data_IF_667563738977
#
_entry.id   IF_667563738977
#
_cell.length_a   1.000
_cell.length_b   1.000
_cell.length_c   1.000
_cell.angle_alpha   90.00
_cell.angle_beta   90.00
_cell.angle_gamma   90.00
#
_symmetry.space_group_name_H-M   'P 1'
#
loop_
_entity.id
_entity.type
_entity.pdbx_description
1 polymer ?
#
# COMPACT_ATOMS: atom_id res chain seq x y z
N UNK A 1 10.30 6.84 30.99
CA UNK A 1 10.11 6.43 29.58
C UNK A 1 8.60 6.77 29.63
N UNK A 2 8.15 8.07 28.95
CA UNK A 2 6.81 8.41 29.22
C UNK A 2 6.20 8.43 27.51
N UNK A 3 4.78 8.14 27.01
CA UNK A 3 4.43 8.07 25.99
C UNK A 3 4.47 8.94 24.76
N UNK A 4 5.45 9.93 24.46
CA UNK A 4 5.65 11.05 23.70
C UNK A 4 5.92 10.38 22.15
N UNK A 5 7.02 9.46 22.68
CA UNK A 5 7.92 8.97 21.48
C UNK A 5 7.09 8.20 20.19
N UNK A 6 6.00 7.68 20.60
CA UNK A 6 5.13 6.59 19.74
C UNK A 6 4.21 6.85 19.13
N UNK A 7 3.91 8.62 19.32
CA UNK A 7 3.23 9.56 18.38
C UNK A 7 3.67 9.99 16.88
N UNK A 8 5.14 10.82 17.54
CA UNK A 8 5.85 10.91 16.28
C UNK A 8 6.04 9.82 15.17
N UNK A 9 6.69 8.81 15.62
CA UNK A 9 6.87 7.41 15.05
C UNK A 9 5.66 7.21 13.82
N UNK A 10 4.19 6.64 14.59
CA UNK A 10 3.23 6.99 13.93
C UNK A 10 2.67 7.84 13.03
N UNK A 11 2.94 9.19 13.39
CA UNK A 11 2.95 10.44 12.45
C UNK A 11 3.70 10.36 11.00
N UNK A 12 5.00 9.90 11.33
CA UNK A 12 5.63 10.04 10.54
C UNK A 12 5.47 8.43 9.64
N UNK A 13 5.04 7.88 9.71
CA UNK A 13 5.01 6.41 9.33
C UNK A 13 3.47 6.81 8.40
N UNK A 14 2.46 7.69 8.86
CA UNK A 14 1.51 7.47 8.24
C UNK A 14 1.22 8.42 7.50
N UNK A 15 2.12 9.04 7.16
CA UNK A 15 3.24 10.85 6.59
C UNK A 15 3.46 10.00 5.34
N UNK A 16 4.73 9.14 5.43
CA UNK A 16 4.94 8.15 4.91
C UNK A 16 4.18 7.37 3.89
N UNK A 17 3.48 6.93 4.45
CA UNK A 17 2.19 5.76 3.84
C UNK A 17 1.47 6.55 2.53
N UNK A 18 0.46 7.69 3.20
CA UNK A 18 0.18 8.58 2.43
C UNK A 18 1.06 9.22 0.93
N UNK A 19 2.40 9.63 1.64
CA UNK A 19 3.01 10.29 0.52
C UNK A 19 3.39 9.16 -0.75
N UNK A 20 3.89 8.13 -0.14
CA UNK A 20 4.08 7.05 -1.33
C UNK A 20 2.70 6.36 -1.89
N UNK A 21 1.76 6.04 -1.46
CA UNK A 21 0.19 5.42 -2.02
C UNK A 21 0.06 6.64 -3.28
N UNK A 22 0.31 7.81 -3.27
CA UNK A 22 0.26 9.18 -4.16
C UNK A 22 1.03 8.93 -5.41
N UNK A 23 2.45 8.62 -4.74
CA UNK A 23 3.42 8.96 -5.37
C UNK A 23 3.49 7.52 -6.47
N UNK A 24 2.90 5.95 -5.97
CA UNK A 24 2.56 4.96 -6.59
C UNK A 24 1.90 5.38 -7.42
N UNK A 25 0.61 5.72 -7.19
CA UNK A 25 -0.51 5.87 -8.27
C UNK A 25 -0.31 6.86 -9.11
N UNK A 26 0.72 7.83 -9.39
CA UNK A 26 1.28 8.96 -10.58
C UNK A 26 2.12 7.61 -11.32
N UNK A 27 3.31 6.75 -10.90
CA UNK A 27 3.79 5.96 -11.63
C UNK A 27 3.25 4.99 -11.95
N UNK A 28 2.15 4.59 -11.50
CA UNK A 28 1.75 3.11 -12.26
C UNK A 28 0.42 3.50 -13.06
N UNK A 29 0.53 4.41 -13.05
CA UNK A 29 -1.03 5.78 -14.22
C UNK A 29 -2.32 5.26 -13.63
N UNK A 30 -2.35 5.13 -12.11
CA UNK A 30 -3.92 5.31 -11.87
C UNK A 30 -4.18 7.06 -12.02
N UNK A 31 -3.43 7.58 -11.76
CA UNK A 31 -3.65 9.18 -11.87
C UNK A 31 -2.90 9.80 -12.76
N UNK A 32 -3.14 10.56 -13.63
CA UNK A 32 -2.22 11.37 -14.49
C UNK A 32 -2.15 12.94 -13.56
N UNK A 33 -2.55 13.04 -12.43
CA UNK A 33 -2.12 14.36 -11.76
C UNK A 33 -0.66 14.40 -10.68
N UNK A 34 0.51 14.69 -11.03
CA UNK A 34 1.42 14.81 -10.61
C UNK A 34 1.40 14.92 -8.59
N UNK A 35 1.68 14.21 -7.84
CA UNK A 35 1.89 14.22 -5.95
C UNK A 35 2.09 15.13 -5.62
N UNK A 36 1.53 15.89 -4.84
CA UNK A 36 1.93 17.05 -4.44
C UNK A 36 2.47 16.62 -2.93
N UNK A 37 4.00 17.70 -2.65
CA UNK A 37 4.44 16.94 -1.29
C UNK A 37 3.37 17.88 -0.16
N UNK A 38 3.34 17.02 1.00
CA UNK A 38 2.70 17.64 1.86
C UNK A 38 1.28 16.78 1.90
N UNK A 39 0.39 17.49 2.58
CA UNK A 39 -1.06 16.99 2.96
C UNK A 39 -2.65 17.81 1.71
N UNK A 40 -1.68 18.21 0.26
CA UNK A 40 -3.06 18.40 -0.38
C UNK A 40 -3.62 17.70 -0.46
N UNK A 41 -4.80 17.72 -1.21
CA UNK A 41 -5.52 17.03 -1.70
C UNK A 41 -5.12 16.21 -3.11
N UNK A 42 -5.59 15.03 -2.47
CA UNK A 42 -5.06 13.93 -3.48
C UNK A 42 -5.88 13.31 -3.85
N UNK A 43 -6.35 12.31 -4.98
CA UNK A 43 -7.66 11.58 -5.23
C UNK A 43 -7.65 9.78 -4.68
N UNK A 44 -6.10 9.75 -4.73
CA UNK A 44 -5.67 8.57 -3.63
C UNK A 44 -5.47 8.82 -2.40
N UNK A 45 -5.85 7.93 -1.56
CA UNK A 45 -5.77 8.85 -0.01
C UNK A 45 -6.26 7.25 0.49
N UNK A 46 -4.98 7.17 1.74
CA UNK A 46 -5.20 5.93 2.87
C UNK A 46 -5.85 6.59 4.17
N UNK A 47 -6.98 5.66 4.82
CA UNK A 47 -7.09 5.97 6.07
C UNK A 47 -6.75 4.90 7.04
N UNK A 48 -6.39 4.71 8.03
CA UNK A 48 -5.64 3.91 9.02
C UNK A 48 -6.16 3.79 9.80
N UNK A 49 -6.62 2.75 10.48
CA UNK A 49 -7.76 2.58 11.57
C UNK A 49 -6.63 2.66 12.44
N UNK A 50 -6.70 3.64 13.59
CA UNK A 50 -6.24 3.14 14.99
C UNK A 50 -6.62 2.57 15.63
N UNK A 51 -5.46 1.12 16.01
CA UNK A 51 -5.53 -0.11 16.62
C UNK A 51 -6.72 0.14 18.53
N UNK A 52 -7.40 0.01 18.45
CA UNK A 52 -7.87 -0.26 20.24
C UNK A 52 -7.40 -0.73 21.10
N UNK A 53 -6.53 -2.16 20.58
CA UNK A 53 -7.01 -3.34 21.19
C UNK A 53 -5.13 -2.89 22.19
N UNK A 54 -5.09 -3.82 23.06
CA UNK A 54 -3.77 -4.31 23.68
C UNK A 54 -2.78 -5.25 22.76
N UNK A 55 -1.85 -4.98 22.66
CA UNK A 55 -0.94 -5.39 21.52
C UNK A 55 0.11 -6.50 22.35
N UNK A 56 -0.24 -8.27 21.69
CA UNK A 56 0.27 -9.86 22.19
C UNK A 56 1.73 -8.90 21.48
N UNK A 57 2.63 -9.38 22.40
CA UNK A 57 4.36 -9.34 22.31
C UNK A 57 4.81 -10.55 21.60
N UNK A 58 4.25 -11.57 21.44
CA UNK A 58 4.38 -13.39 21.02
C UNK A 58 4.17 -12.95 19.44
N UNK A 59 2.74 -12.13 19.28
CA UNK A 59 2.47 -11.96 17.76
C UNK A 59 3.18 -10.74 17.29
N UNK A 60 4.36 -9.88 17.60
CA UNK A 60 4.72 -8.89 17.45
C UNK A 60 6.27 -9.61 16.93
N UNK A 61 6.55 -11.00 17.40
CA UNK A 61 7.83 -11.64 17.57
C UNK A 61 7.56 -12.40 15.92
N UNK A 62 6.45 -13.47 16.03
CA UNK A 62 5.95 -14.19 14.80
C UNK A 62 5.45 -13.66 13.87
N UNK A 63 5.50 -11.91 13.58
CA UNK A 63 5.05 -11.22 12.65
C UNK A 63 5.98 -11.40 11.25
N UNK A 64 7.25 -11.47 11.86
CA UNK A 64 8.13 -11.47 10.57
C UNK A 64 8.01 -13.10 9.36
N UNK A 65 7.39 -14.13 10.79
CA UNK A 65 7.52 -15.69 10.16
C UNK A 65 6.14 -15.56 9.22
N UNK A 66 4.98 -14.64 9.99
CA UNK A 66 3.76 -15.02 9.07
C UNK A 66 3.61 -13.85 7.97
N UNK A 67 4.48 -12.90 7.91
CA UNK A 67 5.04 -12.20 6.68
C UNK A 67 5.69 -12.79 5.43
N UNK A 68 6.13 -13.77 5.84
CA UNK A 68 7.02 -14.66 4.88
C UNK A 68 6.33 -15.02 3.40
N UNK A 69 5.19 -15.72 3.82
CA UNK A 69 4.34 -16.54 2.86
C UNK A 69 3.75 -15.05 1.94
N UNK A 70 3.41 -14.10 2.64
CA UNK A 70 3.02 -12.99 2.03
C UNK A 70 4.07 -12.45 1.33
N UNK A 71 5.45 -12.06 1.57
CA UNK A 71 6.72 -11.72 1.12
C UNK A 71 6.42 -12.18 -0.81
N UNK A 72 6.41 -13.62 -0.47
CA UNK A 72 6.88 -14.62 -1.73
C UNK A 72 5.78 -14.25 -2.50
N UNK A 73 4.22 -14.38 -2.14
CA UNK A 73 3.24 -13.94 -3.15
C UNK A 73 2.56 -12.29 -3.81
N UNK A 74 3.36 -11.86 -2.78
CA UNK A 74 3.45 -10.28 -3.42
C UNK A 74 4.60 -10.46 -4.46
N UNK A 75 5.72 -11.10 -4.07
CA UNK A 75 7.02 -10.93 -5.40
C UNK A 75 6.52 -11.25 -6.51
N UNK A 76 5.41 -11.90 -7.01
CA UNK A 76 4.91 -12.56 -7.94
C UNK A 76 4.09 -11.34 -8.51
N UNK A 77 3.31 -10.98 -7.78
CA UNK A 77 2.53 -9.81 -7.91
C UNK A 77 2.23 -8.80 -8.66
N UNK A 78 3.58 -8.16 -7.78
CA UNK A 78 4.16 -7.44 -8.04
C UNK A 78 5.21 -6.88 -9.46
N UNK A 79 5.49 -8.03 -9.68
CA UNK A 79 6.37 -8.54 -11.07
C UNK A 79 5.07 -8.44 -11.68
N UNK A 80 3.94 -8.97 -11.84
CA UNK A 80 3.15 -8.79 -12.94
C UNK A 80 2.29 -7.97 -13.22
N UNK A 81 2.15 -7.22 -11.59
CA UNK A 81 1.72 -5.92 -11.75
C UNK A 81 2.45 -4.69 -12.35
N UNK A 82 4.13 -4.83 -12.27
CA UNK A 82 5.23 -3.94 -13.70
C UNK A 82 4.72 -4.58 -15.11
N UNK A 83 4.80 -5.80 -15.54
CA UNK A 83 4.56 -6.02 -16.62
C UNK A 83 2.80 -5.32 -17.31
N UNK A 84 1.89 -5.34 -16.32
CA UNK A 84 0.47 -4.86 -17.14
C UNK A 84 0.46 -3.22 -16.88
N UNK A 85 1.42 -2.28 -15.86
CA UNK A 85 1.37 -1.32 -15.79
C UNK A 85 2.49 -1.17 -17.31
N UNK A 86 3.29 -1.46 -18.14
CA UNK A 86 4.37 -1.55 -19.35
C UNK A 86 3.21 -1.89 -20.35
N UNK A 87 2.43 -2.46 -20.27
CA UNK A 87 1.30 -2.62 -21.43
C UNK A 87 0.19 -1.83 -21.04
N UNK A 88 -0.47 -1.52 -20.31
CA UNK A 88 -1.16 0.06 -19.91
C UNK A 88 -0.74 0.68 -20.55
N UNK A 89 0.85 1.80 -20.46
CA UNK A 89 1.79 2.46 -20.91
C UNK A 89 1.33 2.52 -22.39
N UNK A 90 1.57 1.35 -23.10
CA UNK A 90 1.27 1.01 -24.73
C UNK A 90 -0.21 1.35 -25.46
N UNK A 91 -1.09 0.50 -24.15
CA UNK A 91 -2.60 0.75 -24.11
C UNK A 91 -3.29 2.18 -24.27
N UNK A 92 -2.73 2.56 -23.36
CA UNK A 92 -3.36 4.39 -23.22
C UNK A 92 -2.72 5.14 -24.70
N UNK A 93 -1.34 4.90 -24.96
CA UNK A 93 -0.63 5.50 -25.95
C UNK A 93 -1.82 5.23 -27.59
N UNK A 94 -2.25 4.13 -27.59
CA UNK A 94 -2.87 4.01 -28.72
C UNK A 94 -4.51 3.91 -28.95
N UNK A 95 -4.93 4.05 -27.76
CA UNK A 95 -6.19 3.70 -27.45
C UNK A 95 -7.09 5.34 -27.15
N UNK A 96 -6.15 5.78 -26.39
CA UNK A 96 -6.16 6.58 -24.97
C UNK A 96 -7.18 6.78 -24.02
N UNK A 97 -6.92 5.48 -23.82
CA UNK A 97 -8.02 4.73 -22.12
C UNK A 97 -7.62 3.31 -21.40
N UNK A 98 -7.57 3.48 -20.30
CA UNK A 98 -6.71 2.43 -19.28
C UNK A 98 -7.75 1.30 -19.68
N UNK A 99 -7.07 0.18 -19.77
CA UNK A 99 -8.04 -1.02 -19.44
C UNK A 99 -8.83 -1.34 -18.38
N UNK A 100 -9.64 -1.48 -18.06
CA UNK A 100 -10.59 -1.54 -16.94
C UNK A 100 -9.75 -2.78 -15.94
N UNK A 101 -9.82 -3.91 -16.88
CA UNK A 101 -9.00 -5.00 -16.29
C UNK A 101 -7.58 -4.88 -15.46
N UNK A 102 -6.88 -4.44 -16.46
CA UNK A 102 -5.30 -4.15 -15.39
C UNK A 102 -5.48 -2.92 -14.78
N UNK A 103 -6.56 -2.18 -14.79
CA UNK A 103 -6.60 -0.93 -13.55
C UNK A 103 -7.16 -1.74 -12.37
N UNK A 104 -8.28 -2.21 -12.36
CA UNK A 104 -8.50 -3.23 -11.31
C UNK A 104 -7.45 -4.18 -10.37
N UNK A 105 -6.72 -4.91 -11.12
CA UNK A 105 -5.96 -6.06 -10.76
C UNK A 105 -4.37 -4.55 -10.15
N UNK A 106 -4.17 -3.80 -10.71
CA UNK A 106 -3.50 -3.09 -9.80
C UNK A 106 -3.92 -2.39 -8.47
N UNK A 107 -4.71 -2.03 -8.52
CA UNK A 107 -5.59 -1.48 -7.39
C UNK A 107 -5.45 -2.05 -6.20
N UNK A 108 -5.95 -3.65 -6.74
CA UNK A 108 -5.95 -4.35 -5.99
C UNK A 108 -4.44 -4.88 -5.30
N UNK A 109 -3.27 -4.89 -6.56
CA UNK A 109 -1.87 -5.13 -6.14
C UNK A 109 -1.42 -4.36 -4.56
N UNK A 110 -1.96 -2.58 -5.65
CA UNK A 110 -1.52 -1.78 -4.07
C UNK A 110 -2.67 -1.82 -2.79
N UNK A 111 -3.32 -2.01 -2.71
CA UNK A 111 -4.24 -2.82 -1.63
C UNK A 111 -3.74 -3.54 -1.01
N UNK A 112 -3.43 -5.23 -1.03
CA UNK A 112 -3.06 -6.03 -0.79
C UNK A 112 -1.62 -5.52 -0.24
N UNK A 113 -0.41 -4.98 -0.87
CA UNK A 113 0.60 -4.73 -1.06
C UNK A 113 0.65 -3.75 0.36
N UNK A 114 -0.35 -2.22 0.47
CA UNK A 114 -0.62 -1.59 1.58
C UNK A 114 -0.92 -2.29 3.24
N UNK A 115 -2.01 -3.32 2.68
CA UNK A 115 -2.37 -4.18 4.10
C UNK A 115 -0.70 -5.17 4.79
N UNK A 116 -0.66 -5.69 4.07
CA UNK A 116 0.72 -6.49 4.31
C UNK A 116 1.89 -5.24 5.24
N UNK A 117 2.42 -4.16 4.24
CA UNK A 117 3.25 -3.31 5.12
C UNK A 117 2.60 -2.31 6.00
N UNK A 118 1.50 -2.15 6.44
CA UNK A 118 0.72 -1.69 7.62
C UNK A 118 0.48 -2.83 8.62
N UNK A 119 0.85 -3.93 8.52
CA UNK A 119 0.82 -4.96 9.34
C UNK A 119 2.51 -4.86 9.45
N UNK A 120 3.15 -5.16 8.68
CA UNK A 120 4.48 -5.09 9.24
C UNK A 120 5.20 -3.65 9.76
N UNK A 121 4.87 -2.93 9.25
CA UNK A 121 5.23 -1.12 10.19
C UNK A 121 4.42 -1.27 12.29
N UNK A 122 3.55 -2.11 12.00
CA UNK A 122 3.02 -2.08 13.21
C UNK A 122 2.06 -1.20 13.57
N UNK A 123 1.05 -1.10 12.27
CA UNK A 123 0.21 0.34 12.47
C UNK A 123 -1.30 -0.29 12.65
N UNK A 124 -1.45 -1.48 11.89
CA UNK A 124 -2.25 -2.58 12.21
C UNK A 124 -2.45 -4.32 12.94
N UNK A 125 -3.33 -4.44 13.78
CA UNK A 125 -2.92 -5.94 14.08
C UNK A 125 -3.56 -6.93 13.40
N UNK A 126 -4.46 -6.70 12.72
CA UNK A 126 -5.16 -7.73 12.12
C UNK A 126 -4.21 -8.40 10.98
N UNK A 127 -4.50 -9.73 11.05
CA UNK A 127 -3.51 -10.64 9.67
C UNK A 127 -4.03 -10.08 8.56
N UNK A 128 -3.30 -9.74 7.57
CA UNK A 128 -3.93 -9.51 6.13
C UNK A 128 -4.64 -10.89 5.38
N UNK A 129 -5.54 -10.23 4.68
CA UNK A 129 -6.02 -11.84 3.73
C UNK A 129 -5.30 -11.94 2.13
N UNK A 130 -5.25 -12.94 2.08
CA UNK A 130 -4.71 -12.95 0.87
C UNK A 130 -5.46 -12.71 -0.41
N UNK A 131 -5.61 -11.51 -0.50
CA UNK A 131 -6.77 -11.19 -1.91
C UNK A 131 -6.37 -9.93 -2.44
N UNK A 132 -7.06 -9.47 -3.45
CA UNK A 132 -6.65 -8.02 -4.17
C UNK A 132 -7.83 -7.03 -4.00
N UNK A 133 -8.80 -7.62 -2.97
CA UNK A 133 -10.48 -7.19 -3.01
C UNK A 133 -10.13 -6.16 -1.66
#
# INVERSE_FOLDING_TARGET
>A
FTGTHLIGIRQFTSFYLRWRVRALAYLMLFEDAYPPFGDAPYPASIEIADPISPRDRVTVGLRILLAVPHIIVLFFVLLAWGFTTIAAWFIILFTGSYPQGLYEFGVGALRWRLRVETYMLLMVDEYPPFSLM
#
